data_IF_231440278509
#
_entry.id   IF_231440278509
#
_cell.length_a   1.000
_cell.length_b   1.000
_cell.length_c   1.000
_cell.angle_alpha   90.00
_cell.angle_beta   90.00
_cell.angle_gamma   90.00
#
_symmetry.space_group_name_H-M   'P 1'
#
loop_
_entity.id
_entity.type
_entity.pdbx_description
1 polymer ?
#
# COMPACT_ATOMS: atom_id res chain seq x y z
N UNK A 1 -24.47 8.41 8.36
CA UNK A 1 -23.38 9.10 7.18
C UNK A 1 -22.38 8.62 7.50
N UNK A 2 -21.87 7.79 7.88
CA UNK A 2 -20.91 6.95 8.19
C UNK A 2 -20.94 5.91 7.04
N UNK A 3 -21.97 5.27 7.01
CA UNK A 3 -22.29 4.03 6.12
C UNK A 3 -22.35 4.15 4.65
N UNK A 4 -22.22 5.60 4.19
CA UNK A 4 -22.38 6.53 2.91
C UNK A 4 -21.37 6.53 2.70
N UNK A 5 -19.82 6.90 3.36
CA UNK A 5 -18.42 7.00 3.38
C UNK A 5 -17.83 6.16 3.24
N UNK A 6 -18.26 4.66 3.81
CA UNK A 6 -17.54 3.50 4.29
C UNK A 6 -17.95 2.79 2.42
N UNK A 7 -19.15 3.15 1.86
CA UNK A 7 -19.56 2.63 0.42
C UNK A 7 -19.41 3.13 -0.42
N UNK A 8 -17.95 4.33 -0.36
CA UNK A 8 -16.97 4.98 -1.27
C UNK A 8 -16.19 4.39 -1.52
N UNK A 9 -15.56 3.81 -2.43
CA UNK A 9 -14.40 2.69 -2.64
C UNK A 9 -12.98 3.40 -2.96
N UNK A 10 -13.07 4.60 -2.93
CA UNK A 10 -11.91 5.81 -3.34
C UNK A 10 -11.79 6.62 -1.69
N UNK A 11 -12.96 6.49 -0.96
CA UNK A 11 -12.73 6.93 0.49
C UNK A 11 -11.68 6.38 1.25
N UNK A 12 -12.53 4.53 1.13
CA UNK A 12 -12.16 3.45 2.19
C UNK A 12 -10.14 3.67 1.72
N UNK A 13 -9.91 3.66 0.10
CA UNK A 13 -8.53 3.65 -0.06
C UNK A 13 -8.00 4.95 0.48
N UNK A 14 -8.12 5.44 0.52
CA UNK A 14 -7.85 6.79 1.16
C UNK A 14 -7.64 6.89 2.40
N UNK A 15 -8.48 6.37 3.30
CA UNK A 15 -8.43 6.03 4.40
C UNK A 15 -7.54 4.96 4.85
N UNK A 16 -7.45 4.26 4.42
CA UNK A 16 -6.08 2.99 3.85
C UNK A 16 -5.12 3.39 3.67
N UNK A 17 -4.84 4.48 2.57
CA UNK A 17 -3.70 4.76 2.55
C UNK A 17 -3.29 6.06 3.79
N UNK A 18 -3.64 6.46 4.25
CA UNK A 18 -3.56 7.69 5.84
C UNK A 18 -2.99 6.77 6.50
N UNK A 19 -4.04 5.88 7.10
CA UNK A 19 -3.44 4.51 7.96
C UNK A 19 -2.09 3.98 7.53
N UNK A 20 -1.47 3.37 6.27
CA UNK A 20 -0.46 2.58 5.75
C UNK A 20 0.83 4.42 6.12
N UNK A 21 0.43 5.44 5.95
CA UNK A 21 1.48 6.44 6.31
C UNK A 21 1.69 6.57 7.67
N UNK A 22 0.44 6.22 8.86
CA UNK A 22 0.51 6.35 10.08
C UNK A 22 2.11 5.13 10.12
N UNK A 23 1.47 4.07 9.83
CA UNK A 23 2.39 2.43 9.90
C UNK A 23 4.02 3.29 9.72
N UNK A 24 4.06 3.91 8.54
CA UNK A 24 5.33 4.34 7.96
C UNK A 24 6.05 5.40 8.65
N UNK A 25 5.44 6.32 9.04
CA UNK A 25 5.84 7.68 10.29
C UNK A 25 6.05 6.74 11.91
N UNK A 26 5.52 6.02 12.43
CA UNK A 26 5.22 5.03 13.53
C UNK A 26 6.96 4.16 13.10
N UNK A 27 6.96 2.97 11.95
CA UNK A 27 8.30 2.67 11.76
C UNK A 27 9.87 3.76 11.85
N UNK A 28 9.69 4.92 10.84
CA UNK A 28 10.69 5.92 10.86
C UNK A 28 11.12 6.18 12.48
N UNK A 29 10.09 6.20 13.17
CA UNK A 29 10.43 6.55 14.77
C UNK A 29 11.15 5.25 15.56
N UNK A 30 10.84 3.74 15.38
CA UNK A 30 11.11 2.90 16.00
C UNK A 30 12.16 2.21 15.29
N UNK A 31 12.09 1.91 14.17
CA UNK A 31 13.48 0.85 13.48
C UNK A 31 14.51 1.47 13.98
N UNK A 32 15.46 2.75 14.19
CA UNK A 32 16.27 2.99 14.66
C UNK A 32 16.77 1.96 15.60
N UNK A 33 16.00 1.69 16.77
CA UNK A 33 16.43 1.18 17.81
C UNK A 33 16.03 -0.69 17.77
N UNK A 34 14.79 -0.64 16.81
CA UNK A 34 14.37 -2.27 17.15
C UNK A 34 14.82 -3.07 16.47
N UNK A 35 15.53 -2.20 15.07
CA UNK A 35 16.17 -3.33 14.15
C UNK A 35 14.86 -3.24 13.23
N UNK A 36 15.27 -3.84 11.94
CA UNK A 36 13.99 -3.84 10.80
C UNK A 36 13.60 -5.45 10.85
N UNK A 37 14.26 -6.63 10.62
CA UNK A 37 13.78 -7.67 10.73
C UNK A 37 12.85 -7.75 12.24
N UNK A 38 13.04 -7.57 13.00
CA UNK A 38 12.29 -7.65 14.12
C UNK A 38 11.11 -7.00 14.15
N UNK A 39 10.89 -5.53 13.52
CA UNK A 39 10.14 -4.81 13.37
C UNK A 39 9.11 -5.62 12.31
N UNK A 40 9.04 -6.12 11.31
CA UNK A 40 8.63 -6.55 10.02
C UNK A 40 7.78 -8.16 10.85
N UNK A 41 8.98 -8.34 11.50
CA UNK A 41 8.70 -10.45 11.76
C UNK A 41 7.78 -9.97 13.02
N UNK A 42 7.44 -9.29 14.23
CA UNK A 42 6.37 -9.17 15.02
C UNK A 42 5.57 -8.42 14.58
N UNK A 43 5.54 -6.90 13.76
CA UNK A 43 4.32 -6.50 12.99
C UNK A 43 3.28 -7.74 12.40
N UNK A 44 3.69 -8.86 11.66
CA UNK A 44 3.48 -9.87 10.81
C UNK A 44 2.44 -10.93 11.87
N UNK A 45 3.27 -11.05 13.13
CA UNK A 45 3.05 -11.74 13.74
C UNK A 45 1.67 -11.42 14.58
N UNK A 46 1.56 -10.01 15.30
CA UNK A 46 0.43 -9.26 15.82
C UNK A 46 -0.67 -9.05 14.74
N UNK A 47 -0.53 -8.83 13.59
CA UNK A 47 -1.23 -8.71 12.51
C UNK A 47 -1.96 -10.49 12.62
N UNK A 48 -1.16 -11.37 12.07
CA UNK A 48 -1.63 -12.89 12.45
C UNK A 48 -2.55 -13.03 13.51
N UNK A 49 -2.27 -12.72 14.26
CA UNK A 49 -2.84 -12.94 15.46
C UNK A 49 -4.35 -12.51 15.55
N UNK A 50 -4.36 -11.01 15.36
CA UNK A 50 -5.41 -10.42 15.07
C UNK A 50 -6.40 -10.92 13.89
N UNK A 51 -5.93 -11.05 13.00
CA UNK A 51 -6.81 -11.56 11.59
C UNK A 51 -7.09 -12.95 12.07
N UNK A 52 -6.32 -13.66 12.66
CA UNK A 52 -6.74 -15.19 12.80
C UNK A 52 -8.29 -15.01 14.17
N UNK A 53 -8.12 -14.31 15.08
CA UNK A 53 -8.80 -13.96 15.82
C UNK A 53 -10.26 -13.50 15.41
N UNK A 54 -9.96 -12.52 14.21
CA UNK A 54 -11.19 -11.93 13.58
C UNK A 54 -12.12 -12.96 12.55
N UNK A 55 -10.94 -13.87 11.85
CA UNK A 55 -11.52 -14.65 11.33
C UNK A 55 -12.56 -16.06 11.59
N UNK A 56 -12.33 -16.27 13.02
CA UNK A 56 -12.62 -17.16 13.88
C UNK A 56 -13.78 -16.63 14.58
N UNK A 57 -13.72 -15.49 15.00
CA UNK A 57 -14.82 -14.75 15.58
C UNK A 57 -16.05 -14.61 14.82
N UNK A 58 -15.52 -14.25 13.55
CA UNK A 58 -16.73 -14.40 12.42
C UNK A 58 -17.30 -15.36 12.15
N UNK A 59 -16.52 -16.66 11.88
CA UNK A 59 -16.81 -18.17 11.87
C UNK A 59 -16.51 -18.40 10.24
N UNK A 60 -15.72 -17.67 9.54
CA UNK A 60 -15.31 -17.69 8.57
C UNK A 60 -15.18 -19.64 7.91
N UNK A 61 -15.49 -19.47 6.67
CA UNK A 61 -15.38 -20.84 6.02
C UNK A 61 -13.67 -20.99 5.87
N UNK A 62 -13.31 -22.19 6.05
CA UNK A 62 -11.50 -22.46 5.78
C UNK A 62 -11.65 -22.29 4.26
N UNK A 63 -10.64 -21.65 4.15
CA UNK A 63 -10.30 -21.82 2.48
C UNK A 63 -9.59 -23.03 1.62
N UNK A 64 -10.10 -23.28 0.92
CA UNK A 64 -9.73 -24.47 -0.32
C UNK A 64 -8.15 -24.20 -0.59
N UNK A 65 -7.80 -25.33 -0.90
CA UNK A 65 -6.54 -25.74 -1.33
C UNK A 65 -5.63 -24.77 -2.13
N UNK A 66 -6.79 -24.46 -3.04
CA UNK A 66 -6.36 -23.12 -4.54
C UNK A 66 -6.15 -22.00 -4.13
N UNK A 67 -6.72 -21.61 -2.65
CA UNK A 67 -6.83 -20.36 -2.67
C UNK A 67 -5.62 -20.18 -1.23
N UNK A 68 -5.61 -21.16 -0.62
CA UNK A 68 -4.21 -21.04 0.06
C UNK A 68 -3.11 -21.20 -0.85
N UNK A 69 -2.49 -21.77 -1.83
CA UNK A 69 -1.94 -21.77 -2.44
C UNK A 69 -1.39 -20.57 -3.69
N UNK A 70 -2.35 -20.01 -3.57
CA UNK A 70 -2.63 -18.45 -4.13
C UNK A 70 -1.97 -17.39 -3.28
N UNK A 71 -2.54 -17.25 -2.27
CA UNK A 71 -2.48 -16.34 -0.95
C UNK A 71 -0.70 -16.80 -0.55
N UNK A 72 -0.69 -18.13 -0.16
CA UNK A 72 0.97 -18.01 -0.10
C UNK A 72 2.09 -17.28 -0.81
N UNK A 73 1.66 -17.33 -2.36
CA UNK A 73 2.90 -17.25 -3.27
C UNK A 73 2.37 -15.31 -2.98
N UNK A 74 1.24 -14.99 -3.43
CA UNK A 74 0.84 -13.29 -3.18
C UNK A 74 1.24 -12.87 -1.36
N UNK A 75 1.52 -13.70 -0.45
CA UNK A 75 1.88 -13.13 0.61
C UNK A 75 3.38 -13.12 1.04
N UNK A 76 4.24 -14.24 0.60
CA UNK A 76 5.43 -14.23 -0.40
C UNK A 76 6.17 -13.07 -0.71
N UNK A 77 5.46 -12.97 -2.05
CA UNK A 77 5.91 -11.74 -3.06
C UNK A 77 5.85 -10.35 -1.77
N UNK A 78 4.27 -10.54 -1.13
CA UNK A 78 4.08 -9.04 0.15
C UNK A 78 5.48 -9.05 0.62
N UNK A 79 6.04 -9.92 1.44
CA UNK A 79 6.60 -9.90 2.35
C UNK A 79 8.29 -9.49 1.36
N UNK A 80 8.93 -10.17 0.32
CA UNK A 80 9.85 -9.95 -0.38
C UNK A 80 9.75 -8.24 -0.95
N UNK A 81 8.58 -7.93 -1.05
CA UNK A 81 8.68 -6.15 -1.69
C UNK A 81 8.62 -5.35 -0.11
N UNK A 82 8.16 -5.92 0.80
CA UNK A 82 8.44 -5.10 2.08
C UNK A 82 10.25 -5.29 2.45
N UNK A 83 10.50 -6.15 2.33
CA UNK A 83 11.79 -6.26 2.69
C UNK A 83 13.12 -5.79 1.76
N UNK A 84 12.50 -5.98 0.61
CA UNK A 84 13.56 -5.16 -0.30
C UNK A 84 13.34 -3.55 -0.52
N UNK A 85 11.81 -3.52 -0.35
CA UNK A 85 11.77 -1.63 -0.28
C UNK A 85 12.37 -0.86 1.16
N UNK A 86 12.18 -1.36 2.52
CA UNK A 86 12.91 -1.18 3.57
C UNK A 86 14.62 -1.44 3.29
N UNK A 87 14.88 -2.77 2.74
CA UNK A 87 16.57 -2.37 2.29
C UNK A 87 16.88 -1.00 1.79
N UNK A 88 15.85 -0.91 0.38
CA UNK A 88 16.58 0.25 -0.62
C UNK A 88 16.54 1.45 0.56
N UNK A 89 15.28 1.71 1.41
CA UNK A 89 15.47 2.85 2.00
C UNK A 89 16.89 3.11 3.16
N UNK A 90 17.68 1.80 3.49
CA UNK A 90 18.79 2.14 4.46
C UNK A 90 19.84 2.38 3.07
N UNK A 91 20.44 2.21 1.74
CA UNK A 91 21.04 2.52 0.92
C UNK A 91 20.75 3.67 -0.13
N UNK A 92 19.45 4.11 -0.19
CA UNK A 92 19.14 5.19 -0.87
C UNK A 92 18.97 6.45 -0.21
N UNK A 93 19.16 7.83 -0.81
CA UNK A 93 17.97 9.20 0.25
C UNK A 93 17.38 8.69 0.07
N UNK A 94 16.41 9.24 0.69
CA UNK A 94 15.06 9.37 0.97
C UNK A 94 13.92 9.81 -0.09
N UNK A 95 14.63 11.15 -0.45
CA UNK A 95 13.75 11.52 -1.73
C UNK A 95 13.52 10.52 -2.91
N UNK A 96 14.89 9.56 -3.13
CA UNK A 96 15.04 8.81 -4.24
C UNK A 96 14.09 8.05 -4.05
N UNK A 97 14.27 7.16 -2.93
CA UNK A 97 13.39 5.83 -2.45
C UNK A 97 12.06 6.26 -3.15
N UNK A 98 11.40 7.47 -2.38
CA UNK A 98 10.00 7.71 -2.21
C UNK A 98 9.22 8.25 -3.58
N UNK A 99 10.18 8.66 -4.83
CA UNK A 99 9.93 9.20 -6.01
C UNK A 99 10.00 7.71 -6.99
N UNK A 100 10.97 6.94 -6.24
CA UNK A 100 10.95 6.00 -7.39
C UNK A 100 10.16 4.58 -6.73
N UNK A 101 9.70 4.44 -5.29
CA UNK A 101 8.63 3.89 -4.84
C UNK A 101 7.24 4.48 -5.62
N UNK A 102 6.44 5.77 -5.65
CA UNK A 102 5.58 5.82 -6.32
C UNK A 102 5.48 5.84 -7.98
N UNK A 103 6.53 5.03 -8.77
CA UNK A 103 6.38 4.14 -10.14
C UNK A 103 5.42 3.41 -10.25
N UNK A 104 5.45 2.20 -8.77
CA UNK A 104 4.65 1.52 -8.58
C UNK A 104 2.75 1.56 -9.12
N UNK A 105 2.38 2.58 -8.82
CA UNK A 105 0.85 3.26 -9.88
C UNK A 105 1.17 3.46 -10.86
N UNK A 106 1.89 3.40 -11.27
CA UNK A 106 2.57 4.12 -13.24
C UNK A 106 2.03 2.12 -13.29
N UNK A 107 2.38 0.86 -12.35
CA UNK A 107 2.56 -0.25 -13.41
C UNK A 107 1.06 -1.10 -13.29
N UNK A 108 0.38 -0.40 -12.33
CA UNK A 108 -0.89 -0.97 -11.73
C UNK A 108 -1.90 -1.40 -12.98
N UNK A 109 -2.10 -0.14 -13.86
CA UNK A 109 -3.13 -0.37 -14.88
C UNK A 109 -2.60 -1.06 -15.75
N UNK A 110 -1.07 -1.14 -16.87
CA UNK A 110 -0.72 -2.75 -17.14
C UNK A 110 -0.70 -3.65 -16.58
N UNK A 111 -0.35 -3.85 -15.38
CA UNK A 111 -0.47 -4.82 -14.53
C UNK A 111 -1.56 -5.39 -14.62
N UNK A 112 -3.00 -4.73 -14.46
CA UNK A 112 -4.15 -5.10 -14.45
C UNK A 112 -4.67 -5.44 -15.54
N UNK A 113 -4.42 -4.82 -16.72
CA UNK A 113 -4.73 -5.12 -18.39
C UNK A 113 -4.56 -6.75 -18.38
N UNK A 114 -3.15 -6.92 -17.89
CA UNK A 114 -2.32 -7.79 -18.35
C UNK A 114 -2.90 -9.20 -17.33
N UNK A 115 -3.10 -9.24 -16.16
CA UNK A 115 -3.67 -10.32 -15.15
C UNK A 115 -5.58 -10.32 -15.20
N UNK A 116 -5.73 -9.11 -15.52
CA UNK A 116 -7.50 -8.62 -15.35
C UNK A 116 -8.16 -8.90 -16.76
N UNK A 117 -7.69 -8.12 -17.06
CA UNK A 117 -7.83 -7.74 -18.78
C UNK A 117 -9.03 -6.62 -18.60
N UNK A 118 -8.61 -5.61 -17.66
CA UNK A 118 -9.29 -4.39 -17.66
C UNK A 118 -9.07 -3.55 -18.69
N UNK A 119 -9.86 -2.71 -18.81
CA UNK A 119 -9.67 -1.73 -20.13
C UNK A 119 -8.81 -0.34 -19.67
N UNK A 120 -7.54 0.08 -19.98
CA UNK A 120 -6.97 1.18 -19.40
C UNK A 120 -8.11 2.25 -19.66
N UNK A 121 -8.80 3.19 -19.04
CA UNK A 121 -8.73 4.60 -19.01
C UNK A 121 -7.99 5.54 -19.18
N UNK A 122 -8.13 6.01 -20.16
CA UNK A 122 -7.38 7.26 -20.72
C UNK A 122 -7.36 8.33 -19.80
N UNK A 123 -8.18 8.72 -19.14
CA UNK A 123 -8.24 9.46 -18.18
C UNK A 123 -7.63 9.49 -16.33
N UNK A 124 -7.55 7.78 -16.51
CA UNK A 124 -7.09 7.50 -15.02
C UNK A 124 -5.68 7.35 -15.55
N UNK A 125 -5.23 7.09 -16.74
CA UNK A 125 -3.44 6.61 -17.39
C UNK A 125 -3.02 8.41 -17.03
N UNK A 126 -3.65 9.08 -17.56
CA UNK A 126 -3.27 10.74 -17.56
C UNK A 126 -3.16 11.15 -16.16
N UNK A 127 -4.16 10.81 -15.37
CA UNK A 127 -4.17 11.61 -14.00
C UNK A 127 -3.38 10.55 -13.23
N UNK A 128 -2.74 9.33 -13.41
CA UNK A 128 -2.11 8.61 -13.34
C UNK A 128 -0.39 9.51 -13.45
N UNK A 129 -0.33 9.97 -14.83
CA UNK A 129 0.58 10.83 -14.95
C UNK A 129 0.76 11.97 -14.46
N UNK A 130 -0.22 12.50 -13.84
CA UNK A 130 -0.20 13.58 -13.87
C UNK A 130 0.14 13.70 -11.97
N UNK A 131 -0.22 12.99 -11.17
CA UNK A 131 -0.10 12.61 -10.21
C UNK A 131 1.60 12.49 -9.66
N UNK A 132 2.00 11.61 -10.57
CA UNK A 132 3.54 11.01 -10.23
C UNK A 132 4.52 12.48 -10.68
N UNK A 133 3.91 13.08 -11.91
CA UNK A 133 4.37 14.34 -11.89
C UNK A 133 4.61 15.37 -10.72
N UNK A 134 3.40 15.23 -10.36
CA UNK A 134 2.82 16.22 -8.48
C UNK A 134 4.04 15.92 -7.94
N UNK A 135 4.19 14.41 -7.72
CA UNK A 135 5.30 13.72 -6.29
C UNK A 135 6.97 14.48 -7.46
N UNK A 136 6.83 14.20 -8.48
CA UNK A 136 8.58 14.58 -8.53
C UNK A 136 8.98 16.00 -8.43
N UNK A 137 7.59 16.81 -8.58
CA UNK A 137 7.92 18.23 -8.59
C UNK A 137 7.92 18.39 -6.71
N UNK A 138 6.74 18.25 -6.26
CA UNK A 138 6.75 18.00 -4.48
C UNK A 138 8.53 17.82 -4.41
N UNK A 139 8.89 16.44 -4.49
CA UNK A 139 10.84 15.85 -4.03
C UNK A 139 11.33 16.65 -4.63
N UNK A 140 11.07 17.95 -5.73
CA UNK A 140 12.47 18.53 -6.13
C UNK A 140 12.98 19.85 -5.26
N UNK A 141 12.28 20.13 -4.25
CA UNK A 141 12.54 20.82 -3.35
C UNK A 141 13.45 20.13 -2.27
N UNK A 142 13.58 19.05 -2.48
CA UNK A 142 14.41 18.37 -1.53
C UNK A 142 15.68 18.48 -1.05
N UNK A 143 16.42 19.41 -1.36
CA UNK A 143 18.15 19.43 -1.82
C UNK A 143 18.31 18.86 -0.14
N UNK A 144 18.49 17.35 -0.13
CA UNK A 144 19.68 17.01 0.80
C UNK A 144 20.08 15.17 -0.02
N UNK A 145 20.39 15.07 -0.88
CA UNK A 145 20.84 14.21 -1.45
C UNK A 145 22.48 14.13 -0.14
N UNK A 146 21.87 13.54 1.02
CA UNK A 146 22.46 12.79 1.99
C UNK A 146 23.68 11.93 1.46
N UNK A 147 25.08 11.70 1.35
CA UNK A 147 25.98 10.54 0.65
C UNK A 147 25.67 9.34 1.31
N UNK A 148 24.44 9.13 0.29
CA UNK A 148 24.34 7.66 1.37
C UNK A 148 25.40 6.53 1.00
N UNK A 149 25.94 6.26 2.38
CA UNK A 149 27.16 5.73 2.28
C UNK A 149 27.09 4.07 2.14
N UNK A 150 25.97 3.95 1.72
CA UNK A 150 25.42 2.73 1.08
C UNK A 150 25.62 2.05 -0.43
N UNK A 151 25.54 1.06 -0.96
CA UNK A 151 25.63 0.51 -2.20
C UNK A 151 24.14 1.13 -3.40
N UNK A 152 24.60 2.07 -3.50
CA UNK A 152 23.31 2.68 -4.66
C UNK A 152 22.96 1.85 -5.54
N UNK A 153 23.51 0.68 -6.58
CA UNK A 153 23.44 -0.09 -7.84
C UNK A 153 22.28 -1.41 -6.47
N UNK A 154 22.76 -1.84 -5.49
CA UNK A 154 21.58 -2.49 -4.87
C UNK A 154 20.63 -1.87 -4.41
N UNK A 155 20.57 -1.11 -3.83
CA UNK A 155 19.49 -0.41 -3.56
C UNK A 155 18.55 0.12 -4.58
N UNK A 156 18.80 0.39 -5.62
CA UNK A 156 18.43 0.61 -6.92
C UNK A 156 17.59 -1.00 -7.24
N UNK A 157 18.52 -1.26 -7.24
CA UNK A 157 18.03 -2.65 -7.94
C UNK A 157 17.31 -3.18 -6.78
N UNK A 158 17.00 -3.30 -5.46
CA UNK A 158 15.99 -3.23 -4.58
C UNK A 158 14.98 -2.65 -4.62
N UNK A 159 14.72 -1.73 -4.93
CA UNK A 159 13.62 -1.04 -4.97
C UNK A 159 13.10 -1.09 -6.07
N UNK A 160 13.34 -1.52 -7.13
CA UNK A 160 12.82 -1.47 -8.42
C UNK A 160 12.06 -2.88 -8.03
N UNK A 161 12.83 -3.78 -7.76
CA UNK A 161 11.78 -5.31 -7.61
C UNK A 161 10.95 -4.79 -6.32
N UNK A 162 11.17 -4.36 -5.43
CA UNK A 162 10.06 -4.14 -4.57
C UNK A 162 8.52 -3.50 -5.69
N UNK A 163 9.21 -2.10 -6.36
CA UNK A 163 7.78 -1.19 -7.21
C UNK A 163 7.48 -2.65 -7.92
N UNK A 164 7.90 -3.32 -9.18
CA UNK A 164 7.62 -3.82 -9.78
C UNK A 164 6.47 -5.05 -8.87
N UNK A 165 7.12 -5.55 -8.00
CA UNK A 165 6.19 -6.54 -7.13
C UNK A 165 5.15 -6.01 -6.42
N UNK A 166 5.19 -4.94 -5.98
CA UNK A 166 4.07 -3.81 -4.78
C UNK A 166 2.70 -3.63 -6.22
N UNK A 167 3.63 -3.54 -7.57
CA UNK A 167 1.78 -3.39 -8.64
C UNK A 167 1.10 -4.41 -9.10
N UNK A 168 2.23 -5.91 -8.88
CA UNK A 168 1.54 -7.29 -8.63
C UNK A 168 0.73 -7.71 -7.41
N UNK A 169 1.36 -7.46 -6.57
CA UNK A 169 0.69 -7.74 -5.44
C UNK A 169 -1.10 -6.94 -5.28
N UNK A 170 -0.82 -5.63 -5.50
CA UNK A 170 -1.93 -4.83 -5.39
C UNK A 170 -3.45 -5.22 -6.75
N UNK A 171 -2.80 -5.74 -7.98
CA UNK A 171 -3.78 -6.62 -8.60
C UNK A 171 -4.01 -8.00 -8.33
N UNK A 172 -3.07 -9.01 -7.80
CA UNK A 172 -3.25 -10.10 -7.44
C UNK A 172 -4.59 -9.80 -5.91
N UNK A 173 -4.62 -8.75 -5.25
CA UNK A 173 -5.31 -8.53 -4.26
C UNK A 173 -6.54 -7.92 -4.72
N UNK A 174 -6.59 -7.39 -6.06
CA UNK A 174 -7.73 -7.16 -6.18
C UNK A 174 -8.47 -8.23 -7.50
N UNK A 175 -7.81 -9.41 -7.58
CA UNK A 175 -8.15 -10.31 -8.11
C UNK A 175 -9.09 -11.51 -7.27
N UNK A 176 -8.56 -11.42 -6.06
CA UNK A 176 -8.95 -12.36 -4.76
C UNK A 176 -10.19 -11.43 -4.59
N UNK A 177 -10.36 -9.74 -4.58
CA UNK A 177 -10.83 -9.17 -3.70
C UNK A 177 -12.63 -8.90 -4.14
N UNK A 178 -12.53 -9.94 -5.68
CA UNK A 178 -13.93 -10.08 -6.43
C UNK A 178 -14.21 -10.92 -5.84
N UNK A 179 -13.89 -12.21 -5.46
CA UNK A 179 -14.40 -13.51 -5.12
C UNK A 179 -14.21 -13.90 -3.79
N UNK A 180 -13.57 -13.42 -2.65
CA UNK A 180 -13.06 -13.62 -1.31
C UNK A 180 -13.57 -12.62 -0.97
N UNK A 181 -13.52 -12.64 0.81
CA UNK A 181 -14.20 -11.94 1.48
C UNK A 181 -12.69 -11.02 2.21
N UNK A 182 -12.90 -9.47 2.70
CA UNK A 182 -11.69 -9.18 3.36
C UNK A 182 -10.83 -9.62 4.08
N UNK A 183 -11.57 -10.48 5.44
CA UNK A 183 -11.06 -11.18 6.25
C UNK A 183 -10.43 -12.46 6.37
N UNK A 184 -10.51 -13.29 5.08
CA UNK A 184 -10.18 -14.46 4.67
C UNK A 184 -8.69 -14.22 3.84
N UNK A 185 -8.72 -12.57 3.32
CA UNK A 185 -7.59 -12.32 2.51
C UNK A 185 -6.11 -11.41 2.96
N UNK A 186 -7.20 -10.32 4.01
CA UNK A 186 -6.44 -9.68 5.62
C UNK A 186 -5.32 -11.42 6.46
N UNK A 187 -6.17 -12.44 6.14
CA UNK A 187 -5.47 -13.12 7.23
C UNK A 187 -4.16 -13.77 6.45
N UNK A 188 -4.11 -14.17 5.48
CA UNK A 188 -3.38 -14.35 4.63
C UNK A 188 -2.31 -13.94 4.10
N UNK A 189 -2.58 -12.18 4.26
CA UNK A 189 -1.91 -11.07 4.05
C UNK A 189 -0.74 -11.12 5.42
N UNK A 190 -1.02 -11.69 6.55
CA UNK A 190 -0.51 -11.32 7.52
C UNK A 190 0.20 -12.60 8.01
N UNK A 191 -0.32 -13.36 7.67
CA UNK A 191 0.08 -15.26 8.45
C UNK A 191 0.87 -15.84 7.47
N UNK A 192 0.78 -15.53 6.54
CA UNK A 192 2.00 -15.97 5.55
C UNK A 192 3.62 -15.19 5.78
N UNK A 193 3.47 -14.20 5.61
CA UNK A 193 4.93 -13.05 6.28
C UNK A 193 5.17 -13.45 7.57
N UNK A 194 4.05 -13.87 8.17
CA UNK A 194 4.91 -13.82 9.55
C UNK A 194 5.28 -15.31 9.98
N UNK A 195 4.70 -16.61 9.54
CA UNK A 195 5.20 -18.08 9.35
C UNK A 195 6.71 -17.65 8.79
N UNK A 196 7.18 -16.82 7.71
CA UNK A 196 7.93 -16.83 6.59
C UNK A 196 9.38 -16.19 7.89
N UNK A 197 9.04 -15.23 8.31
CA UNK A 197 9.57 -14.32 9.20
C UNK A 197 10.28 -14.91 10.57
N UNK A 198 9.58 -15.39 11.25
CA UNK A 198 9.37 -16.03 12.05
C UNK A 198 10.67 -16.84 12.78
N UNK A 199 10.71 -17.42 11.89
CA UNK A 199 11.89 -18.84 12.28
C UNK A 199 13.37 -18.18 11.80
N UNK A 200 13.38 -17.53 10.97
CA UNK A 200 14.42 -16.81 10.30
C UNK A 200 14.78 -15.72 11.33
N UNK A 201 14.11 -14.98 12.44
CA UNK A 201 14.11 -13.70 13.30
C UNK A 201 14.45 -14.64 14.17
N UNK A 202 14.25 -15.28 15.29
CA UNK A 202 14.14 -15.97 16.36
C UNK A 202 15.64 -17.11 16.01
N UNK A 203 16.02 -17.63 15.09
CA UNK A 203 17.32 -18.47 14.76
C UNK A 203 18.32 -17.81 14.49
N UNK A 204 18.29 -16.04 13.52
CA UNK A 204 19.45 -15.76 13.67
C UNK A 204 19.64 -14.23 14.34
N UNK A 205 18.50 -13.72 14.37
CA UNK A 205 18.70 -12.73 15.88
C UNK A 205 18.18 -12.27 17.03
N UNK A 206 17.43 -13.57 17.54
CA UNK A 206 17.11 -14.14 18.89
C UNK A 206 15.44 -13.07 19.14
N UNK A 207 15.30 -12.92 20.56
CA UNK A 207 13.74 -12.22 20.89
C UNK A 207 14.33 -10.72 20.46
N UNK A 208 12.96 -9.76 20.46
CA UNK A 208 13.28 -8.47 20.77
C UNK A 208 13.08 -8.06 22.41
N UNK A 209 13.62 -7.01 22.42
CA UNK A 209 12.74 -5.90 23.25
C UNK A 209 11.42 -6.01 24.21
N UNK A 210 11.36 -6.19 25.00
CA UNK A 210 9.97 -6.05 25.37
C UNK A 210 9.55 -4.93 25.68
N UNK A 211 10.23 -4.28 25.86
CA UNK A 211 10.09 -2.36 25.50
C UNK A 211 9.37 -2.14 24.26
N UNK A 212 9.48 -2.93 23.42
CA UNK A 212 9.17 -2.57 21.81
C UNK A 212 8.10 -3.58 21.49
N UNK A 213 7.64 -4.23 22.22
CA UNK A 213 6.36 -5.29 22.29
C UNK A 213 4.94 -4.32 21.84
N UNK A 214 4.92 -3.42 22.79
CA UNK A 214 3.92 -2.33 22.30
C UNK A 214 3.23 -2.06 20.96
N UNK A 215 4.86 -1.32 20.69
CA UNK A 215 4.62 -0.93 19.47
C UNK A 215 4.37 -1.57 18.38
N UNK A 216 5.17 -2.66 18.42
CA UNK A 216 4.70 -3.72 17.48
C UNK A 216 3.57 -4.02 17.27
N UNK A 217 2.44 -4.48 17.78
CA UNK A 217 1.01 -4.86 18.08
C UNK A 217 0.47 -3.75 18.09
N UNK A 218 1.13 -2.77 18.05
CA UNK A 218 0.23 -1.49 17.05
C UNK A 218 0.37 -1.35 15.55
N UNK A 219 1.49 -1.78 15.08
CA UNK A 219 1.74 -2.12 13.96
C UNK A 219 0.89 -3.05 13.37
N UNK A 220 1.08 -3.43 14.06
CA UNK A 220 0.16 -5.21 13.76
C UNK A 220 -1.04 -5.16 13.21
N UNK A 221 -1.56 -4.19 14.81
CA UNK A 221 -3.29 -3.51 14.19
C UNK A 221 -3.51 -2.64 13.11
N UNK A 222 -2.72 -1.90 12.84
CA UNK A 222 -2.82 -0.50 12.08
C UNK A 222 -2.62 -1.55 10.80
N UNK A 223 -1.59 -2.07 10.69
CA UNK A 223 -0.97 -3.12 9.26
C UNK A 223 -2.40 -3.85 8.68
N UNK A 224 -2.82 -4.72 9.62
CA UNK A 224 -4.34 -5.69 9.39
C UNK A 224 -5.26 -4.55 9.10
N UNK A 225 -5.72 -3.43 9.67
CA UNK A 225 -6.64 -2.49 9.03
C UNK A 225 -6.39 -2.02 7.97
N UNK A 226 -4.85 -1.39 7.36
CA UNK A 226 -4.71 -1.14 6.01
C UNK A 226 -4.94 -2.20 4.71
N UNK A 227 -4.84 -3.42 5.20
CA UNK A 227 -4.87 -4.71 4.36
C UNK A 227 -6.39 -5.21 4.31
N UNK A 228 -6.91 -4.88 4.97
CA UNK A 228 -8.60 -4.92 5.42
C UNK A 228 -9.34 -3.81 4.38
N UNK A 229 -9.09 -2.50 4.77
CA UNK A 229 -9.63 -2.07 4.12
C UNK A 229 -9.12 -1.54 2.59
N UNK A 230 -7.98 -2.01 2.48
CA UNK A 230 -7.44 -1.87 0.97
C UNK A 230 -8.11 -3.00 0.40
N UNK A 231 -8.52 -4.30 0.65
CA UNK A 231 -9.57 -5.21 -0.04
C UNK A 231 -10.82 -4.81 -0.40
N UNK A 232 -10.90 -4.17 0.89
CA UNK A 232 -12.85 -3.83 0.51
C UNK A 232 -12.57 -2.57 -0.55
N UNK A 233 -11.30 -1.70 -1.00
CA UNK A 233 -11.81 -0.71 -1.73
C UNK A 233 -11.44 -1.30 -3.09
N UNK A 234 -10.48 -2.69 -3.26
CA UNK A 234 -9.97 -3.14 -4.38
C UNK A 234 -11.20 -3.78 -4.95
N UNK A 235 -11.95 -5.00 -4.06
CA UNK A 235 -12.86 -5.35 -4.31
C UNK A 235 -14.23 -4.62 -5.21
N UNK A 236 -14.15 -3.36 -5.17
CA UNK A 236 -15.38 -2.46 -5.25
C UNK A 236 -15.14 -1.56 -5.99
N UNK A 237 -13.60 -1.48 -6.74
CA UNK A 237 -13.44 -0.38 -7.81
C UNK A 237 -12.47 -0.88 -8.61
N UNK A 238 -11.91 -0.48 -9.43
CA UNK A 238 -11.03 -1.16 -10.95
C UNK A 238 -9.59 -0.80 -10.46
N UNK A 239 -8.36 -1.32 -10.04
CA UNK A 239 -7.00 -1.00 -9.85
C UNK A 239 -6.59 0.29 -10.39
N UNK A 240 -6.81 0.67 -11.70
CA UNK A 240 -6.13 1.93 -12.03
C UNK A 240 -7.14 3.12 -11.63
N UNK A 241 -8.15 2.95 -10.87
CA UNK A 241 -8.76 4.25 -10.41
C UNK A 241 -8.40 4.47 -8.73
N UNK A 242 -7.85 3.48 -8.25
CA UNK A 242 -7.54 3.62 -6.92
C UNK A 242 -5.85 4.02 -7.01
N UNK A 243 -5.17 3.37 -8.19
CA UNK A 243 -4.21 3.90 -8.21
C UNK A 243 -3.02 5.16 -8.03
N UNK A 244 -3.83 6.43 -8.76
CA UNK A 244 -3.75 7.58 -8.19
C UNK A 244 -3.84 7.88 -6.48
N UNK A 245 -4.69 6.97 -6.21
CA UNK A 245 -4.93 7.81 -4.66
C UNK A 245 -3.37 7.15 -3.64
N UNK A 246 -2.04 6.70 -4.28
CA UNK A 246 -1.28 6.11 -3.12
C UNK A 246 -0.50 7.46 -3.32
N UNK A 247 -0.81 8.23 -4.56
CA UNK A 247 0.63 9.80 -4.00
C UNK A 247 -0.11 10.34 -3.12
N UNK A 248 -1.46 10.66 -2.35
CA UNK A 248 -1.86 11.22 -1.35
C UNK A 248 -1.03 11.03 -0.24
N UNK A 249 0.13 9.45 0.11
CA UNK A 249 0.29 9.24 0.99
C UNK A 249 1.72 10.33 1.04
N UNK A 250 1.88 10.54 0.10
CA UNK A 250 3.07 11.94 0.13
C UNK A 250 2.57 13.14 0.78
N UNK A 251 1.44 13.53 0.74
CA UNK A 251 0.62 14.46 1.49
C UNK A 251 0.49 14.64 2.72
N UNK A 252 -0.12 12.90 3.44
CA UNK A 252 -0.06 12.71 4.82
C UNK A 252 1.48 12.62 5.23
N UNK A 253 2.67 12.08 5.00
CA UNK A 253 3.77 11.98 5.52
C UNK A 253 4.52 13.04 5.58
N UNK A 254 4.10 14.22 4.49
CA UNK A 254 4.59 15.35 4.71
C UNK A 254 3.99 15.90 6.11
N UNK A 255 2.35 16.07 6.80
CA UNK A 255 1.80 16.39 7.57
C UNK A 255 2.22 15.86 8.94
N UNK A 256 2.70 14.65 9.06
CA UNK A 256 3.15 13.93 9.97
C UNK A 256 4.17 14.19 10.55
N UNK A 257 4.96 14.20 9.16
CA UNK A 257 6.63 14.97 9.42
C UNK A 257 6.75 15.98 10.41
N UNK A 258 5.94 17.20 9.70
CA UNK A 258 5.51 18.39 10.77
C UNK A 258 5.51 18.38 11.93
N UNK A 259 4.02 17.41 11.93
CA UNK A 259 3.39 17.30 13.77
C UNK A 259 4.24 16.38 14.19
N UNK A 260 5.26 15.74 13.87
CA UNK A 260 5.73 14.08 15.37
C UNK A 260 7.45 14.36 14.98
N UNK A 261 7.83 15.17 13.80
CA UNK A 261 9.35 15.13 13.66
C UNK A 261 10.18 16.44 13.22
N UNK A 262 8.79 17.54 13.01
CA UNK A 262 9.48 18.82 13.32
C UNK A 262 9.97 19.41 11.43
N UNK A 263 9.79 18.53 10.89
CA UNK A 263 10.42 18.51 9.37
C UNK A 263 9.09 19.77 8.82
N UNK A 264 10.04 20.71 7.88
CA UNK A 264 9.14 22.00 7.67
C UNK A 264 9.06 21.22 6.40
N UNK A 265 8.01 21.28 5.57
CA UNK A 265 8.08 20.98 4.05
C UNK A 265 8.28 22.48 3.03
N UNK A 266 9.18 22.01 1.97
CA UNK A 266 9.10 23.31 1.30
C UNK A 266 7.79 23.31 0.48
N UNK A 267 7.96 25.07 -0.16
CA UNK A 267 7.23 25.43 -0.75
C UNK A 267 6.39 24.41 -2.06
N UNK A 268 7.53 23.54 -2.99
CA UNK A 268 7.36 22.33 -3.86
C UNK A 268 6.38 21.43 -3.30
N UNK A 269 6.54 20.88 -2.03
CA UNK A 269 5.57 19.79 -1.41
C UNK A 269 4.04 20.32 -1.56
N UNK A 270 3.79 21.80 -1.39
CA UNK A 270 2.42 22.33 -1.17
C UNK A 270 2.10 22.28 -2.76
N UNK A 271 2.97 22.69 -3.73
CA UNK A 271 2.44 22.82 -5.20
C UNK A 271 1.95 21.18 -5.55
N UNK A 272 2.86 20.05 -5.53
CA UNK A 272 2.87 18.84 -5.70
C UNK A 272 1.59 18.62 -5.17
N UNK A 273 1.31 18.46 -3.79
CA UNK A 273 0.16 18.35 -3.10
C UNK A 273 -1.21 18.72 -3.44
N UNK A 274 -1.61 20.09 -4.43
CA UNK A 274 -2.28 20.50 -5.15
C UNK A 274 -2.37 19.45 -6.15
N UNK A 275 -1.35 19.51 -6.85
CA UNK A 275 -1.70 18.64 -8.36
C UNK A 275 -2.12 17.22 -7.91
N UNK A 276 -1.62 16.56 -6.97
CA UNK A 276 -2.02 15.13 -6.53
C UNK A 276 -3.58 14.93 -6.52
N UNK A 277 -3.69 16.36 -5.66
CA UNK A 277 -5.08 16.56 -5.21
C UNK A 277 -6.29 16.18 -6.13
N UNK A 278 -5.67 17.34 -7.36
CA UNK A 278 -6.33 17.49 -8.61
C UNK A 278 -6.63 16.32 -9.28
N UNK A 279 -5.00 15.64 -9.56
CA UNK A 279 -5.33 14.12 -10.28
C UNK A 279 -6.48 13.36 -9.70
N UNK A 280 -6.37 12.92 -8.25
CA UNK A 280 -7.06 12.29 -7.34
C UNK A 280 -8.74 12.68 -7.92
N UNK A 281 -9.64 13.88 -7.57
CA UNK A 281 -10.50 14.15 -8.06
C UNK A 281 -11.05 14.06 -9.62
N UNK A 282 -10.25 13.86 -10.78
CA UNK A 282 -10.32 13.81 -11.68
C UNK A 282 -10.68 12.62 -11.64
N UNK A 283 -9.76 11.61 -11.29
CA UNK A 283 -10.63 10.14 -11.90
C UNK A 283 -11.55 9.44 -10.42
N UNK A 284 -12.24 10.64 -9.76
CA UNK A 284 -13.48 10.48 -8.53
C UNK A 284 -14.25 10.87 -9.99
N UNK A 285 -14.32 12.06 -10.16
CA UNK A 285 -15.31 12.61 -11.38
C UNK A 285 -15.78 12.01 -12.41
N UNK A 286 -14.60 10.95 -13.10
CA UNK A 286 -14.99 10.04 -13.77
C UNK A 286 -15.01 8.87 -13.57
N UNK A 287 -15.48 8.42 -12.24
CA UNK A 287 -16.14 7.42 -11.40
C UNK A 287 -17.53 7.44 -11.84
N UNK A 288 -17.58 8.55 -11.07
CA UNK A 288 -19.35 9.25 -11.04
C UNK A 288 -20.29 9.46 -12.33
N UNK A 289 -19.30 9.73 -13.26
CA UNK A 289 -19.91 10.27 -14.73
C UNK A 289 -20.34 8.71 -15.28
N UNK A 290 -19.40 7.90 -15.36
CA UNK A 290 -19.51 6.88 -15.89
C UNK A 290 -20.87 6.28 -15.53
N UNK A 291 -20.41 5.67 -13.80
CA UNK A 291 -21.77 5.07 -13.38
C UNK A 291 -23.38 5.62 -13.48
N UNK A 292 -23.53 7.08 -13.68
CA UNK A 292 -24.36 7.90 -13.89
C UNK A 292 -24.80 7.54 -15.41
N UNK A 293 -24.06 7.30 -16.35
CA UNK A 293 -24.60 7.53 -17.62
C UNK A 293 -25.03 5.91 -17.85
N UNK A 294 -24.03 4.55 -17.02
CA UNK A 294 -24.29 3.49 -17.16
C UNK A 294 -25.69 3.07 -16.69
N UNK A 295 -26.46 4.10 -15.54
CA UNK A 295 -27.37 3.74 -15.22
C UNK A 295 -28.87 4.52 -15.72
N UNK A 296 -28.16 5.42 -16.99
CA UNK A 296 -29.20 6.07 -17.95
C UNK A 296 -29.63 5.09 -19.16
N UNK A 297 -28.44 3.91 -19.10
CA UNK A 297 -28.90 3.31 -20.70
C UNK A 297 -29.61 1.80 -20.20
N UNK A 298 -30.63 2.18 -21.00
CA UNK A 298 -31.65 1.26 -21.23
C UNK A 298 -30.71 -0.43 -21.25
N UNK A 299 -31.11 -1.17 -20.76
CA UNK A 299 -30.60 -2.61 -20.44
C UNK A 299 -30.37 -3.43 -21.75
N UNK A 300 -30.57 -3.13 -23.05
CA UNK A 300 -30.11 -3.51 -24.27
C UNK A 300 -28.53 -2.96 -24.53
N UNK A 301 -28.21 -1.82 -24.06
CA UNK A 301 -27.30 -0.95 -24.79
C UNK A 301 -26.21 -0.80 -23.51
N UNK A 302 -26.24 -1.98 -22.51
CA UNK A 302 -24.69 -2.01 -21.58
C UNK A 302 -24.10 -2.48 -22.08
N UNK A 303 -22.84 -2.47 -22.86
CA UNK A 303 -21.63 -2.96 -22.49
C UNK A 303 -21.19 -4.37 -21.92
N UNK A 304 -20.98 -5.60 -22.71
CA UNK A 304 -20.17 -6.32 -21.95
C UNK A 304 -19.36 -6.81 -21.47
#
# INVERSE_FOLDING_TARGET
>A
MIARLLSAPMLIAAFAILVGTCVDALVKGVAPGAGLHHLLAWRFLFGALLSLAVFLALRKPVPGWEAVRFHTLRGLLQLFCAFTFFYALTQLPLAVATTLGFTAALLVAPVARLLLGEKISPIAAGATLLGFAGVAFALSGQSGAGDGAGNQTLGLISLFSSTIGYAFVLVLLRMRALIEDATTIALFTNIVPALAMLPVTFGLFGAPDGRDLPVFALLGLLGYGVWYLATLAYGRAPAQRLAPLEYTSLVWSALLGLVFFDEMPGWQLWVGAVVIIAACLIVAFEGRFRTRREARLPASDLPE
#
